data_IF_042841041703
#
_entry.id   IF_042841041703
#
_cell.length_a   1.000
_cell.length_b   1.000
_cell.length_c   1.000
_cell.angle_alpha   90.00
_cell.angle_beta   90.00
_cell.angle_gamma   90.00
#
_symmetry.space_group_name_H-M   'P 1'
#
loop_
_entity.id
_entity.type
_entity.pdbx_description
1 polymer ?
#
# COMPACT_ATOMS: atom_id res chain seq x y z
N UNK A 1 -14.98 5.26 64.59
CA UNK A 1 -13.87 5.52 64.27
C UNK A 1 -12.77 4.62 64.65
N UNK A 2 -12.75 3.28 63.51
CA UNK A 2 -11.25 2.67 63.63
C UNK A 2 -11.18 2.00 62.60
N UNK A 3 -10.13 2.72 61.84
CA UNK A 3 -8.98 1.78 60.91
C UNK A 3 -9.70 1.06 59.87
N UNK A 4 -9.48 1.41 58.68
CA UNK A 4 -9.82 0.49 57.61
C UNK A 4 -8.49 0.85 56.60
N UNK A 5 -7.30 -0.33 56.62
CA UNK A 5 -7.17 -0.31 55.28
C UNK A 5 -6.66 -2.21 54.62
N UNK A 6 -7.74 -2.02 53.64
CA UNK A 6 -6.86 -3.14 52.92
C UNK A 6 -7.43 -2.34 51.68
N UNK A 7 -5.86 -2.16 51.37
CA UNK A 7 -5.32 -1.90 49.89
C UNK A 7 -4.97 -2.63 49.36
N UNK A 8 -6.61 -3.21 47.95
CA UNK A 8 -6.28 -4.22 47.45
C UNK A 8 -6.40 -3.55 46.51
N UNK A 9 -4.62 -3.41 45.71
CA UNK A 9 -5.16 -2.64 44.06
C UNK A 9 -5.09 -3.24 43.32
N UNK A 10 -6.25 -2.86 42.98
CA UNK A 10 -7.03 -3.77 41.60
C UNK A 10 -5.62 -3.54 40.27
N UNK A 11 -5.37 -3.99 40.07
CA UNK A 11 -4.23 -4.53 38.85
C UNK A 11 -5.56 -4.50 37.68
N UNK A 12 -5.43 -3.62 36.73
CA UNK A 12 -6.14 -3.50 35.47
C UNK A 12 -5.01 -4.35 34.77
N UNK A 13 -5.80 -5.65 34.19
CA UNK A 13 -4.79 -6.16 33.44
C UNK A 13 -5.42 -5.61 32.46
N UNK A 14 -4.58 -4.63 31.38
CA UNK A 14 -4.98 -3.86 30.41
C UNK A 14 -5.01 -4.97 29.15
N UNK A 15 -6.12 -5.29 28.90
CA UNK A 15 -6.48 -6.60 27.62
C UNK A 15 -5.72 -5.84 26.59
N UNK A 16 -4.47 -6.45 26.11
CA UNK A 16 -4.12 -6.25 24.67
C UNK A 16 -4.75 -6.56 23.57
N UNK A 17 -4.75 -5.53 23.02
CA UNK A 17 -5.90 -5.81 21.79
C UNK A 17 -5.39 -6.95 20.85
N UNK A 18 -7.03 -7.62 21.13
CA UNK A 18 -6.46 -9.47 20.46
C UNK A 18 -6.23 -8.93 19.13
N UNK A 19 -5.37 -9.54 18.10
CA UNK A 19 -5.40 -8.96 16.65
C UNK A 19 -5.91 -10.50 16.11
N UNK A 20 -7.35 -10.41 15.78
CA UNK A 20 -8.31 -11.20 15.39
C UNK A 20 -7.46 -12.00 14.53
N UNK A 21 -7.64 -13.76 14.29
CA UNK A 21 -7.05 -14.62 13.77
C UNK A 21 -7.51 -14.66 12.05
N UNK A 22 -6.48 -14.46 11.29
CA UNK A 22 -6.95 -14.24 9.96
C UNK A 22 -7.65 -15.49 9.17
N UNK A 23 -8.31 -16.05 8.79
CA UNK A 23 -8.93 -16.76 7.56
C UNK A 23 -7.68 -17.35 7.16
N UNK A 24 -7.57 -18.70 6.73
CA UNK A 24 -6.85 -18.93 5.54
C UNK A 24 -6.79 -19.03 4.26
N UNK A 25 -5.88 -17.70 3.17
CA UNK A 25 -6.42 -17.37 2.05
C UNK A 25 -6.02 -18.53 1.26
N UNK A 26 -6.51 -19.25 0.35
CA UNK A 26 -5.95 -20.16 -0.67
C UNK A 26 -4.80 -19.35 -1.76
N UNK A 27 -4.10 -19.91 -2.36
CA UNK A 27 -3.41 -19.26 -3.19
C UNK A 27 -3.96 -18.90 -5.05
N UNK A 28 -4.11 -17.58 -4.75
CA UNK A 28 -4.78 -16.90 -5.91
C UNK A 28 -4.22 -17.47 -7.14
N UNK A 29 -2.87 -17.53 -6.91
CA UNK A 29 -1.94 -17.75 -8.46
C UNK A 29 -2.59 -19.24 -9.21
N UNK A 30 -2.74 -20.08 -7.99
CA UNK A 30 -2.76 -21.57 -8.07
C UNK A 30 -4.41 -22.24 -7.85
N UNK A 31 -5.28 -20.88 -7.56
CA UNK A 31 -6.63 -20.79 -8.68
C UNK A 31 -7.01 -20.70 -9.73
N UNK A 32 -5.93 -19.54 -10.12
CA UNK A 32 -6.37 -19.15 -10.96
C UNK A 32 -6.11 -19.94 -12.49
N UNK A 33 -4.72 -20.97 -12.51
CA UNK A 33 -4.53 -22.17 -12.85
C UNK A 33 -4.75 -23.06 -13.23
N UNK A 34 -6.04 -23.53 -11.91
CA UNK A 34 -6.89 -24.68 -11.60
C UNK A 34 -7.88 -24.33 -12.70
N UNK A 35 -8.81 -23.64 -12.27
CA UNK A 35 -10.02 -22.65 -13.33
C UNK A 35 -10.21 -21.58 -12.91
N UNK A 36 -9.49 -20.91 -14.41
CA UNK A 36 -9.36 -19.06 -14.26
C UNK A 36 -10.86 -18.69 -15.14
N UNK A 37 -12.28 -19.63 -15.05
CA UNK A 37 -13.15 -18.69 -15.02
C UNK A 37 -14.11 -18.40 -13.87
N UNK A 38 -13.51 -18.72 -12.92
CA UNK A 38 -14.01 -19.67 -11.65
C UNK A 38 -13.17 -18.71 -10.54
N UNK A 39 -13.76 -17.38 -10.04
CA UNK A 39 -13.96 -16.75 -9.33
C UNK A 39 -14.62 -16.72 -8.05
N UNK A 40 -13.84 -17.26 -6.50
CA UNK A 40 -14.31 -17.65 -5.38
C UNK A 40 -15.54 -16.33 -4.76
N UNK A 41 -16.27 -16.58 -4.26
CA UNK A 41 -17.09 -15.30 -3.90
C UNK A 41 -16.60 -14.31 -3.05
N UNK A 42 -15.59 -14.67 -1.84
CA UNK A 42 -14.58 -13.55 -1.01
C UNK A 42 -14.09 -12.51 -1.91
N UNK A 43 -14.11 -12.79 -3.42
CA UNK A 43 -13.46 -12.15 -4.03
C UNK A 43 -14.00 -10.85 -5.02
N UNK A 44 -15.74 -11.24 -4.58
CA UNK A 44 -16.53 -10.52 -5.70
C UNK A 44 -16.57 -9.54 -4.69
N UNK A 45 -16.02 -7.52 -5.70
CA UNK A 45 -16.33 -6.68 -4.91
C UNK A 45 -17.43 -6.26 -5.10
N UNK A 46 -18.23 -5.37 -4.63
CA UNK A 46 -19.60 -5.23 -4.80
C UNK A 46 -19.56 -3.48 -5.73
N UNK A 47 -20.27 -3.48 -6.51
CA UNK A 47 -20.06 -2.40 -7.74
C UNK A 47 -19.92 -1.26 -6.95
N UNK A 48 -20.43 -0.66 -5.92
CA UNK A 48 -20.39 0.70 -4.91
C UNK A 48 -18.90 0.57 -4.67
N UNK A 49 -18.35 -0.90 -3.82
CA UNK A 49 -16.92 -0.79 -4.10
C UNK A 49 -16.08 -0.34 -4.72
N UNK A 50 -16.67 -0.77 -6.20
CA UNK A 50 -15.74 -0.61 -7.63
C UNK A 50 -15.32 0.78 -7.62
N UNK A 51 -13.74 0.66 -8.16
CA UNK A 51 -13.72 2.34 -8.34
C UNK A 51 -14.39 2.91 -9.66
N UNK A 52 -15.20 3.93 -9.42
CA UNK A 52 -16.20 4.10 -10.79
C UNK A 52 -14.78 4.81 -11.47
N UNK A 53 -14.64 3.89 -12.54
CA UNK A 53 -13.83 4.19 -13.69
C UNK A 53 -14.42 5.13 -14.60
N UNK A 54 -14.78 6.56 -14.32
CA UNK A 54 -14.93 7.90 -14.84
C UNK A 54 -13.48 7.27 -16.01
N UNK A 55 -13.69 7.59 -17.19
CA UNK A 55 -12.87 8.01 -18.41
C UNK A 55 -11.08 8.68 -17.99
N UNK A 56 -11.46 9.44 -16.53
CA UNK A 56 -9.85 9.93 -15.76
C UNK A 56 -9.25 9.01 -15.55
N UNK A 57 -9.13 7.42 -15.64
CA UNK A 57 -8.08 7.00 -15.04
C UNK A 57 -6.70 7.01 -16.22
N UNK A 58 -7.03 7.71 -17.71
CA UNK A 58 -5.86 7.51 -18.63
C UNK A 58 -5.14 9.30 -18.56
N UNK A 59 -6.33 10.02 -17.67
CA UNK A 59 -5.65 11.43 -17.71
C UNK A 59 -4.95 11.47 -16.32
N UNK A 60 -5.43 10.87 -15.21
CA UNK A 60 -4.87 11.28 -13.89
C UNK A 60 -3.27 10.71 -14.11
N UNK A 61 -2.88 9.30 -14.56
CA UNK A 61 -1.49 8.93 -15.20
C UNK A 61 -0.38 9.89 -15.42
N UNK A 62 -0.98 10.98 -16.32
CA UNK A 62 -0.55 11.95 -16.97
C UNK A 62 -0.52 13.29 -15.70
N UNK A 63 -1.00 13.12 -15.22
CA UNK A 63 -0.97 14.01 -14.23
C UNK A 63 0.34 14.15 -12.59
N UNK A 64 0.52 12.33 -12.71
CA UNK A 64 1.66 12.25 -11.59
C UNK A 64 3.14 12.68 -11.61
N UNK A 65 3.38 13.51 -10.99
CA UNK A 65 4.81 14.16 -11.20
C UNK A 65 5.81 13.31 -11.24
N UNK A 66 6.07 13.63 -12.13
CA UNK A 66 8.08 12.76 -12.29
C UNK A 66 9.04 13.72 -11.82
N UNK A 67 9.84 13.08 -11.10
CA UNK A 67 11.02 13.36 -10.84
C UNK A 67 12.61 13.78 -10.84
N UNK A 68 12.90 14.20 -11.60
CA UNK A 68 14.34 14.32 -12.03
C UNK A 68 15.59 13.86 -10.78
N UNK A 69 16.26 13.04 -10.47
CA UNK A 69 16.87 12.83 -9.61
C UNK A 69 18.41 13.73 -9.65
N UNK A 70 18.88 13.74 -10.50
CA UNK A 70 19.58 14.63 -10.82
C UNK A 70 19.94 15.73 -10.48
N UNK A 71 18.47 16.66 -10.67
CA UNK A 71 18.19 18.05 -10.05
C UNK A 71 18.16 18.11 -9.02
N UNK A 72 17.65 17.53 -8.10
CA UNK A 72 17.50 16.88 -6.75
C UNK A 72 19.10 16.97 -6.12
N UNK A 73 20.00 15.75 -6.52
CA UNK A 73 22.17 15.98 -6.28
C UNK A 73 22.17 17.59 -6.51
N UNK A 74 21.69 18.18 -7.25
CA UNK A 74 22.23 20.12 -7.42
C UNK A 74 21.25 20.94 -6.59
N UNK A 75 19.85 20.24 -5.67
CA UNK A 75 19.83 21.00 -4.63
C UNK A 75 18.28 21.63 -4.67
N UNK A 76 18.22 20.83 -6.21
CA UNK A 76 16.30 21.40 -6.76
C UNK A 76 15.03 20.65 -5.73
N UNK A 77 15.06 20.89 -4.61
CA UNK A 77 14.22 20.32 -3.97
C UNK A 77 12.82 20.71 -4.02
N UNK A 78 12.11 21.83 -4.64
CA UNK A 78 11.07 22.22 -4.25
C UNK A 78 10.28 21.80 -5.02
N UNK A 79 10.22 20.48 -6.50
CA UNK A 79 9.22 19.65 -7.14
C UNK A 79 9.12 18.31 -6.39
N UNK A 80 10.24 18.04 -5.33
CA UNK A 80 9.65 16.92 -4.54
C UNK A 80 9.07 17.12 -3.23
N UNK A 81 9.35 18.29 -2.57
CA UNK A 81 8.53 18.65 -1.80
C UNK A 81 6.97 18.95 -1.73
N UNK A 82 6.78 20.03 -2.92
CA UNK A 82 5.29 19.89 -3.66
C UNK A 82 4.56 18.46 -3.68
N UNK A 83 5.59 17.76 -4.75
CA UNK A 83 4.77 16.56 -4.78
C UNK A 83 4.47 15.61 -3.89
N UNK A 84 5.58 15.09 -2.94
CA UNK A 84 5.42 15.05 -1.35
C UNK A 84 4.13 15.06 -0.73
N UNK A 85 3.62 16.53 -0.89
CA UNK A 85 2.90 17.70 0.08
C UNK A 85 1.45 17.22 -0.96
N UNK A 86 1.51 17.52 -2.03
CA UNK A 86 0.14 17.76 -3.13
C UNK A 86 -0.40 16.37 -3.33
N UNK A 87 0.89 15.48 -3.39
CA UNK A 87 0.26 13.80 -4.49
C UNK A 87 0.21 13.05 -3.33
N UNK A 88 1.96 12.79 -2.50
CA UNK A 88 2.04 11.47 -1.73
C UNK A 88 2.55 10.67 -2.87
N UNK A 89 2.75 10.83 -3.66
CA UNK A 89 3.31 9.81 -4.90
C UNK A 89 3.66 10.46 -5.75
N UNK A 90 5.12 9.80 -6.63
CA UNK A 90 5.68 10.79 -7.70
C UNK A 90 6.55 9.27 -8.55
N UNK A 91 6.53 9.71 -9.88
CA UNK A 91 7.40 8.75 -10.55
C UNK A 91 9.05 9.18 -10.54
N UNK A 92 10.10 8.50 -9.88
CA UNK A 92 11.69 9.32 -10.32
C UNK A 92 12.42 8.64 -11.44
N UNK A 93 12.94 9.62 -12.25
CA UNK A 93 13.52 9.19 -13.46
C UNK A 93 14.90 10.12 -13.44
N UNK A 94 16.13 8.88 -14.03
CA UNK A 94 17.24 9.69 -14.03
C UNK A 94 18.15 9.25 -12.51
N UNK A 95 17.88 8.57 -11.61
CA UNK A 95 17.76 7.73 -10.38
C UNK A 95 19.36 7.35 -10.07
N UNK A 96 20.31 7.26 -11.43
CA UNK A 96 21.08 7.09 -11.44
C UNK A 96 21.33 5.28 -10.78
N UNK A 97 20.36 4.43 -10.74
CA UNK A 97 20.60 2.57 -10.76
C UNK A 97 20.84 2.42 -12.23
N UNK A 98 21.49 1.70 -12.08
CA UNK A 98 22.00 1.09 -13.57
C UNK A 98 20.86 0.45 -13.93
N UNK A 99 20.63 -0.34 -15.17
CA UNK A 99 19.62 -0.54 -15.75
C UNK A 99 19.51 -2.22 -15.31
N UNK A 100 20.80 -2.67 -15.78
CA UNK A 100 21.25 -3.96 -15.24
C UNK A 100 20.67 -4.44 -13.53
N UNK A 101 20.67 -3.51 -13.07
CA UNK A 101 20.03 -3.72 -11.28
C UNK A 101 18.92 -4.11 -11.52
N UNK A 102 18.04 -3.06 -12.19
CA UNK A 102 16.69 -3.11 -12.43
C UNK A 102 15.72 -3.65 -13.44
N UNK A 103 16.60 -4.83 -14.36
CA UNK A 103 15.87 -5.51 -15.33
C UNK A 103 16.14 -7.04 -14.72
N UNK A 104 17.49 -7.48 -13.88
CA UNK A 104 17.11 -8.91 -13.28
C UNK A 104 15.99 -8.65 -11.72
N UNK A 105 15.56 -7.44 -10.77
CA UNK A 105 14.65 -7.58 -10.27
C UNK A 105 13.67 -8.32 -10.90
N UNK A 106 13.26 -9.36 -9.85
CA UNK A 106 11.75 -10.00 -10.20
C UNK A 106 11.21 -8.79 -10.08
N UNK A 107 10.45 -8.45 -11.78
CA UNK A 107 9.17 -7.79 -11.61
C UNK A 107 8.31 -7.47 -10.12
N UNK A 108 8.56 -6.13 -9.38
CA UNK A 108 7.83 -6.53 -8.22
C UNK A 108 6.45 -6.42 -8.33
N UNK A 109 5.69 -7.41 -7.64
CA UNK A 109 4.03 -7.57 -7.94
C UNK A 109 3.44 -6.65 -8.27
N UNK A 110 3.93 -5.32 -7.88
CA UNK A 110 3.41 -4.40 -8.26
C UNK A 110 3.25 -4.18 -9.70
N UNK A 111 4.24 -4.15 -10.52
CA UNK A 111 4.33 -3.89 -11.40
C UNK A 111 3.21 -4.31 -12.56
N UNK A 112 2.55 -5.47 -12.19
CA UNK A 112 1.94 -6.17 -13.62
C UNK A 112 0.55 -5.69 -13.50
N UNK A 113 0.56 -3.92 -12.56
CA UNK A 113 -1.30 -3.72 -12.80
C UNK A 113 -1.03 -2.50 -13.57
N UNK A 114 -0.12 -2.42 -14.45
CA UNK A 114 -0.36 -1.34 -15.82
C UNK A 114 -0.14 -2.57 -16.97
#
# INVERSE_FOLDING_TARGET
>A
MASNPDHVASIAVENAPSFASSLPVPNVQELARSNPLQVPERYHRKEEDMPKVADTCHHLASEIPIIEFCLLSQGHSEELNLACREWGFFQMVNHGVAGEVLYPLPKCCCCKML
#
